data_IF_024676537258
#
_entry.id   IF_024676537258
#
_cell.length_a   1.000
_cell.length_b   1.000
_cell.length_c   1.000
_cell.angle_alpha   90.00
_cell.angle_beta   90.00
_cell.angle_gamma   90.00
#
_symmetry.space_group_name_H-M   'P 1'
#
loop_
_entity.id
_entity.type
_entity.pdbx_description
1 polymer ?
#
# COMPACT_ATOMS: atom_id res chain seq x y z
N UNK A 1 -14.03 -11.68 -26.68
CA UNK A 1 -14.17 -12.42 -25.30
C UNK A 1 -13.22 -11.99 -24.27
N UNK A 2 -13.61 -10.84 -23.54
CA UNK A 2 -13.30 -10.36 -22.43
C UNK A 2 -13.95 -9.98 -21.35
N UNK A 3 -14.31 -11.25 -20.71
CA UNK A 3 -15.01 -11.25 -19.37
C UNK A 3 -14.92 -12.52 -18.14
N UNK A 4 -13.89 -13.32 -18.38
CA UNK A 4 -13.45 -14.35 -17.34
C UNK A 4 -12.30 -13.62 -16.74
N UNK A 5 -11.07 -12.79 -17.83
CA UNK A 5 -10.13 -12.26 -16.55
C UNK A 5 -10.62 -11.03 -15.47
N UNK A 6 -12.04 -10.28 -16.06
CA UNK A 6 -12.45 -9.15 -15.34
C UNK A 6 -13.11 -9.67 -13.52
N UNK A 7 -13.54 -10.97 -14.09
CA UNK A 7 -14.29 -11.36 -13.02
C UNK A 7 -13.16 -11.79 -11.83
N UNK A 8 -12.26 -12.50 -12.12
CA UNK A 8 -10.79 -12.82 -11.47
C UNK A 8 -10.72 -11.75 -10.78
N UNK A 9 -10.11 -10.79 -11.53
CA UNK A 9 -9.81 -9.44 -10.54
C UNK A 9 -10.47 -8.86 -10.05
N UNK A 10 -12.01 -9.10 -10.14
CA UNK A 10 -12.62 -8.35 -8.95
C UNK A 10 -12.72 -9.24 -8.10
N UNK A 11 -13.28 -10.52 -8.05
CA UNK A 11 -12.63 -11.60 -6.99
C UNK A 11 -11.95 -11.82 -5.78
N UNK A 12 -10.54 -11.58 -6.67
CA UNK A 12 -8.74 -11.22 -5.95
C UNK A 12 -9.19 -10.29 -5.27
N UNK A 13 -9.82 -8.82 -5.75
CA UNK A 13 -9.70 -7.70 -4.73
C UNK A 13 -10.91 -7.42 -3.49
N UNK A 14 -11.68 -8.14 -3.68
CA UNK A 14 -13.00 -8.79 -3.11
C UNK A 14 -12.21 -9.87 -2.02
N UNK A 15 -11.07 -10.81 -1.85
CA UNK A 15 -10.65 -11.50 -0.91
C UNK A 15 -9.52 -10.72 -0.35
N UNK A 16 -9.13 -9.34 -0.97
CA UNK A 16 -7.46 -8.38 -0.61
C UNK A 16 -8.68 -7.32 0.40
N UNK A 17 -9.45 -7.37 0.06
CA UNK A 17 -10.50 -6.37 0.83
C UNK A 17 -10.40 -7.13 2.37
N UNK A 18 -11.77 -8.34 1.85
CA UNK A 18 -11.76 -8.74 3.39
C UNK A 18 -10.65 -8.85 4.45
N UNK A 19 -9.13 -9.62 3.91
CA UNK A 19 -8.04 -9.77 4.33
C UNK A 19 -7.57 -7.99 4.78
N UNK A 20 -7.99 -7.34 4.41
CA UNK A 20 -7.57 -6.13 4.85
C UNK A 20 -8.34 -5.87 5.89
N UNK A 21 -9.78 -6.17 6.45
CA UNK A 21 -10.52 -6.01 7.47
C UNK A 21 -10.08 -6.77 8.92
N UNK A 22 -9.17 -7.79 8.30
CA UNK A 22 -8.54 -8.71 9.49
C UNK A 22 -7.50 -8.01 10.08
N UNK A 23 -7.03 -6.96 9.65
CA UNK A 23 -5.48 -6.22 10.30
C UNK A 23 -6.26 -5.40 11.14
N UNK A 24 -5.07 -5.54 12.31
CA UNK A 24 -5.56 -4.39 13.83
C UNK A 24 -4.75 -3.19 13.15
N UNK A 25 -5.54 -2.16 13.55
CA UNK A 25 -4.51 -0.74 13.22
C UNK A 25 -5.27 -0.42 12.08
N UNK A 26 -5.82 0.89 12.31
CA UNK A 26 -6.46 1.88 11.22
C UNK A 26 -5.86 2.05 10.10
N UNK A 27 -4.49 2.76 10.18
CA UNK A 27 -3.07 3.35 9.02
C UNK A 27 -3.07 1.97 8.64
N UNK A 28 -2.40 0.80 8.81
CA UNK A 28 -2.19 -0.42 8.50
C UNK A 28 -3.07 -0.98 7.39
N UNK A 29 -4.32 -1.09 7.79
CA UNK A 29 -5.72 -1.42 7.14
C UNK A 29 -5.64 -0.51 5.88
N UNK A 30 -5.37 0.74 6.15
CA UNK A 30 -5.62 1.91 5.02
C UNK A 30 -4.86 1.81 3.72
N UNK A 31 -3.20 0.95 4.66
CA UNK A 31 -2.03 1.20 3.57
C UNK A 31 -2.36 -0.36 2.59
N UNK A 32 -3.07 -1.44 3.29
CA UNK A 32 -3.03 -2.75 2.34
C UNK A 32 -4.44 -2.18 1.63
N UNK A 33 -5.50 -1.67 1.85
CA UNK A 33 -6.40 -1.26 0.76
C UNK A 33 -6.27 -0.43 -0.17
N UNK A 34 -5.13 0.47 0.13
CA UNK A 34 -4.05 1.14 -0.81
C UNK A 34 -3.15 0.50 -2.09
N UNK A 35 -2.77 -0.70 -1.45
CA UNK A 35 -1.95 -1.61 -2.68
C UNK A 35 -2.66 -2.59 -2.76
N UNK A 36 -3.79 -3.02 -2.47
CA UNK A 36 -4.59 -4.30 -3.17
C UNK A 36 -4.24 -3.32 -4.95
N UNK A 37 -3.79 -4.57 -6.04
CA UNK A 37 -4.08 -4.46 -7.21
C UNK A 37 -2.97 -4.11 -7.93
N UNK A 38 -1.85 -3.41 -7.06
CA UNK A 38 -0.33 -3.16 -7.47
C UNK A 38 0.35 -4.52 -7.71
N UNK A 39 1.21 -4.04 -8.70
CA UNK A 39 2.18 -4.99 -9.00
C UNK A 39 3.10 -5.23 -8.26
N UNK A 40 3.99 -6.33 -8.15
CA UNK A 40 4.80 -6.24 -7.02
C UNK A 40 6.31 -5.31 -7.70
N UNK A 41 6.04 -4.83 -8.83
CA UNK A 41 7.52 -3.88 -9.04
C UNK A 41 6.84 -2.20 -8.70
N UNK A 42 5.46 -2.27 -8.49
CA UNK A 42 4.72 -1.18 -7.94
C UNK A 42 4.74 -1.52 -6.38
N UNK A 43 4.99 -2.19 -5.70
CA UNK A 43 5.14 -2.22 -4.06
C UNK A 43 6.39 -2.19 -3.90
N UNK A 44 7.44 -2.41 -4.54
CA UNK A 44 9.04 -2.10 -4.91
C UNK A 44 9.31 -0.45 -4.97
N UNK A 45 8.50 0.00 -5.70
CA UNK A 45 8.87 1.42 -6.13
C UNK A 45 8.33 2.39 -4.96
N UNK A 46 7.14 1.90 -4.09
CA UNK A 46 6.76 2.68 -3.43
C UNK A 46 7.80 1.96 -1.36
N UNK A 47 8.46 0.99 -1.39
CA UNK A 47 9.22 0.92 -0.40
C UNK A 47 10.43 1.34 0.11
N UNK A 48 10.93 1.81 -1.71
CA UNK A 48 12.02 2.55 -2.49
C UNK A 48 11.79 4.30 -2.02
N UNK A 49 10.07 4.80 -2.41
CA UNK A 49 10.32 6.02 -2.31
C UNK A 49 9.91 6.03 -0.38
N UNK A 50 9.60 5.53 0.27
CA UNK A 50 9.16 5.18 1.94
C UNK A 50 10.08 5.41 2.39
N UNK A 51 11.69 4.91 2.12
CA UNK A 51 13.24 4.52 2.59
C UNK A 51 13.71 5.91 2.22
N UNK A 52 13.59 6.81 1.23
CA UNK A 52 13.96 8.06 0.74
C UNK A 52 13.44 9.17 1.91
N UNK A 53 12.22 8.89 1.84
CA UNK A 53 11.26 9.64 2.72
C UNK A 53 11.40 9.73 3.64
N UNK A 54 11.82 8.80 5.05
CA UNK A 54 12.37 8.44 6.38
C UNK A 54 13.55 8.99 6.29
N UNK A 55 14.47 8.54 5.26
CA UNK A 55 15.74 9.40 4.85
C UNK A 55 15.87 10.86 5.06
N UNK A 56 15.23 11.31 4.30
CA UNK A 56 15.03 12.81 4.52
C UNK A 56 14.52 13.13 5.58
N UNK A 57 13.23 12.64 6.35
CA UNK A 57 12.84 13.15 7.85
C UNK A 57 13.53 12.91 8.58
N UNK A 58 14.21 11.79 8.46
CA UNK A 58 15.79 11.66 9.67
C UNK A 58 17.31 12.60 9.00
N UNK A 59 16.92 13.02 7.66
CA UNK A 59 17.89 14.19 7.86
C UNK A 59 17.30 15.63 7.94
N UNK A 60 15.80 15.89 7.91
CA UNK A 60 15.29 17.06 9.06
C UNK A 60 15.51 17.45 9.83
N UNK A 61 16.26 18.48 10.54
CA UNK A 61 16.00 18.91 12.28
C UNK A 61 14.96 19.21 12.50
N UNK A 62 14.71 18.75 13.30
CA UNK A 62 13.25 18.89 13.84
C UNK A 62 12.88 20.38 14.18
N UNK A 63 11.39 20.66 13.01
CA UNK A 63 11.45 21.91 13.17
C UNK A 63 10.77 22.70 14.19
N UNK A 64 10.20 21.75 15.25
CA UNK A 64 9.90 22.10 16.67
C UNK A 64 11.88 22.82 17.24
N UNK A 65 12.78 22.21 16.90
CA UNK A 65 13.70 23.19 18.09
C UNK A 65 14.15 24.21 16.95
N UNK A 66 13.60 25.31 16.12
CA UNK A 66 13.75 26.54 15.47
C UNK A 66 12.94 27.30 16.00
#
# INVERSE_FOLDING_TARGET
MSTAVDLDLVRYRATDDVLACQISGKQLRRLVRTTVGLSDESIELLTQLSERLRTAEGALPDPAMI
#
